data_IF_519027659134
#
_entry.id   IF_519027659134
#
_cell.length_a   1.000
_cell.length_b   1.000
_cell.length_c   1.000
_cell.angle_alpha   90.00
_cell.angle_beta   90.00
_cell.angle_gamma   90.00
#
_symmetry.space_group_name_H-M   'P 1'
#
loop_
_entity.id
_entity.type
_entity.pdbx_description
1 polymer ?
#
# COMPACT_ATOMS: atom_id res chain seq x y z
N UNK A 1 -35.96 36.10 -58.83
CA UNK A 1 -35.60 35.16 -58.59
C UNK A 1 -34.13 35.17 -58.26
N UNK A 2 -33.32 34.60 -57.05
CA UNK A 2 -33.03 35.36 -55.89
C UNK A 2 -31.26 35.56 -56.68
N UNK A 3 -29.70 36.09 -56.24
CA UNK A 3 -29.55 35.55 -54.63
C UNK A 3 -28.82 36.72 -54.83
N UNK A 4 -29.11 36.87 -53.31
CA UNK A 4 -28.41 38.22 -52.39
C UNK A 4 -27.21 37.36 -51.60
N UNK A 5 -25.97 37.67 -52.09
CA UNK A 5 -24.83 37.62 -51.52
C UNK A 5 -24.91 38.62 -50.41
N UNK A 6 -24.80 38.23 -49.52
CA UNK A 6 -24.38 38.43 -47.68
C UNK A 6 -23.13 38.78 -48.05
N UNK A 7 -22.47 40.39 -48.27
CA UNK A 7 -21.07 40.89 -47.86
C UNK A 7 -21.03 40.74 -46.47
N UNK A 8 -20.38 39.70 -46.01
CA UNK A 8 -19.48 39.54 -44.92
C UNK A 8 -18.41 40.34 -44.61
N UNK A 9 -19.04 41.57 -43.41
CA UNK A 9 -17.55 43.11 -43.41
C UNK A 9 -16.56 42.00 -42.71
N UNK A 10 -15.20 42.14 -43.73
CA UNK A 10 -14.02 41.78 -42.92
C UNK A 10 -13.20 42.02 -41.68
N UNK A 11 -13.90 43.09 -41.46
CA UNK A 11 -13.78 43.89 -39.75
C UNK A 11 -14.48 42.94 -38.92
N UNK A 12 -15.95 42.02 -38.97
CA UNK A 12 -16.37 41.26 -38.15
C UNK A 12 -15.29 40.08 -37.93
N UNK A 13 -14.81 39.48 -39.10
CA UNK A 13 -13.54 38.40 -38.68
C UNK A 13 -12.25 38.49 -38.03
N UNK A 14 -11.79 39.44 -38.27
CA UNK A 14 -10.48 40.57 -37.40
C UNK A 14 -10.81 40.16 -35.99
N UNK A 15 -11.93 41.15 -35.51
CA UNK A 15 -12.42 41.08 -34.20
C UNK A 15 -12.82 40.05 -33.07
N UNK A 16 -13.08 38.83 -34.23
CA UNK A 16 -13.61 37.24 -33.90
C UNK A 16 -12.18 36.59 -33.63
N UNK A 17 -11.01 36.79 -34.24
CA UNK A 17 -9.79 36.15 -34.66
C UNK A 17 -8.74 36.65 -33.66
N UNK A 18 -8.91 38.31 -32.95
CA UNK A 18 -8.29 38.66 -32.01
C UNK A 18 -9.12 38.33 -30.65
N UNK A 19 -10.12 38.06 -30.63
CA UNK A 19 -10.91 37.41 -29.40
C UNK A 19 -10.93 36.02 -29.07
N UNK A 20 -10.64 35.11 -30.01
CA UNK A 20 -9.87 33.71 -30.17
C UNK A 20 -8.51 33.40 -30.05
N UNK A 21 -7.54 34.87 -30.27
CA UNK A 21 -6.32 34.55 -29.87
C UNK A 21 -6.20 34.89 -28.14
N UNK A 22 -6.87 36.11 -28.00
CA UNK A 22 -6.79 36.12 -26.65
C UNK A 22 -7.42 35.46 -25.72
N UNK A 23 -8.44 34.60 -26.09
CA UNK A 23 -8.64 33.15 -24.94
C UNK A 23 -7.57 32.12 -25.06
N UNK A 24 -7.02 31.95 -26.38
CA UNK A 24 -5.66 31.31 -26.29
C UNK A 24 -4.83 31.16 -24.99
N UNK A 25 -4.67 32.72 -25.22
CA UNK A 25 -3.57 32.81 -24.71
C UNK A 25 -3.69 33.02 -23.53
N UNK A 26 -4.94 33.27 -22.85
CA UNK A 26 -5.47 33.47 -21.26
C UNK A 26 -5.53 32.18 -20.81
N UNK A 27 -5.71 31.03 -21.61
CA UNK A 27 -6.12 29.65 -21.32
C UNK A 27 -4.73 28.60 -21.34
N UNK A 28 -3.89 29.93 -21.86
CA UNK A 28 -2.21 29.27 -21.93
C UNK A 28 -1.42 29.57 -20.58
N UNK A 29 -2.02 30.64 -20.29
CA UNK A 29 -1.56 31.09 -19.43
C UNK A 29 -2.08 31.12 -17.77
N UNK A 30 -2.97 30.47 -17.51
CA UNK A 30 -4.05 29.56 -16.87
C UNK A 30 -3.58 28.51 -16.63
N UNK A 31 -3.35 27.75 -17.73
CA UNK A 31 -2.55 26.03 -17.08
C UNK A 31 -1.47 26.32 -16.76
N UNK A 32 -0.61 26.98 -17.53
CA UNK A 32 1.35 27.18 -17.04
C UNK A 32 0.76 27.55 -15.45
N UNK A 33 -0.08 28.38 -15.11
CA UNK A 33 -0.15 29.04 -13.64
C UNK A 33 -0.69 27.66 -12.85
N UNK A 34 -1.33 26.99 -13.83
CA UNK A 34 -1.76 25.85 -12.54
C UNK A 34 -0.54 24.49 -12.43
N UNK A 35 0.17 24.17 -13.48
CA UNK A 35 1.47 23.62 -14.06
C UNK A 35 2.50 24.67 -12.64
N UNK A 36 2.62 25.37 -12.26
CA UNK A 36 3.60 26.21 -12.15
C UNK A 36 2.91 25.96 -10.75
N UNK A 37 1.66 26.42 -10.22
CA UNK A 37 1.01 26.49 -8.90
C UNK A 37 0.53 24.93 -8.02
N UNK A 38 0.62 23.69 -9.13
CA UNK A 38 0.09 22.26 -8.67
C UNK A 38 1.26 21.61 -9.21
N UNK A 39 1.82 21.69 -10.26
CA UNK A 39 3.18 21.05 -10.63
C UNK A 39 4.20 20.82 -9.81
N UNK A 40 4.90 21.74 -8.96
CA UNK A 40 5.83 22.36 -8.37
C UNK A 40 6.07 21.55 -7.06
N UNK A 41 5.65 20.69 -6.79
CA UNK A 41 6.49 19.86 -5.46
C UNK A 41 7.02 18.54 -6.28
N UNK A 42 7.96 18.66 -7.19
CA UNK A 42 9.04 17.55 -7.38
C UNK A 42 8.98 16.83 -6.73
N UNK A 43 8.14 15.55 -6.37
CA UNK A 43 8.31 14.19 -5.62
C UNK A 43 9.61 13.68 -6.34
N UNK A 44 10.77 13.14 -4.75
CA UNK A 44 12.00 12.55 -4.83
C UNK A 44 11.60 11.44 -6.21
N UNK A 45 12.69 11.60 -7.41
CA UNK A 45 12.23 10.36 -8.22
C UNK A 45 12.77 9.13 -8.04
N UNK A 46 12.98 9.09 -6.79
CA UNK A 46 13.17 7.43 -5.85
C UNK A 46 11.86 6.99 -5.26
N UNK A 47 11.69 8.11 -4.99
CA UNK A 47 10.27 7.48 -4.25
C UNK A 47 9.03 7.24 -5.59
N UNK A 48 9.35 8.20 -6.55
CA UNK A 48 8.27 7.94 -7.58
C UNK A 48 8.43 6.44 -8.41
N UNK A 49 9.65 6.24 -8.44
CA UNK A 49 9.77 5.00 -8.88
C UNK A 49 9.55 3.80 -7.51
N UNK A 50 10.09 3.77 -6.51
CA UNK A 50 9.40 3.00 -6.17
C UNK A 50 7.26 2.82 -5.87
N UNK A 51 7.20 3.97 -6.15
CA UNK A 51 5.30 3.97 -6.18
C UNK A 51 5.20 3.54 -7.65
N UNK A 52 5.87 3.43 -8.36
CA UNK A 52 5.70 2.67 -9.25
C UNK A 52 5.89 0.89 -9.51
N UNK A 53 7.03 0.87 -9.11
CA UNK A 53 7.37 -0.21 -9.09
C UNK A 53 6.10 -0.90 -8.21
N UNK A 54 5.67 -0.61 -6.99
CA UNK A 54 4.57 -0.91 -5.67
C UNK A 54 3.19 -0.78 -6.78
N UNK A 55 2.81 -0.46 -7.08
CA UNK A 55 1.82 -0.40 -8.54
C UNK A 55 1.70 -0.96 -9.40
N UNK A 56 2.64 -1.68 -9.86
CA UNK A 56 2.93 -2.51 -11.18
C UNK A 56 2.94 -3.73 -10.27
N UNK A 57 3.24 -4.29 -9.32
CA UNK A 57 3.16 -5.78 -8.52
C UNK A 57 1.31 -5.73 -8.02
N UNK A 58 1.24 -4.22 -7.62
CA UNK A 58 -0.13 -4.59 -7.23
C UNK A 58 -0.90 -4.98 -8.29
N UNK A 59 -1.01 -4.58 -9.36
CA UNK A 59 -1.52 -4.82 -10.36
C UNK A 59 -1.30 -6.63 -11.15
N UNK A 60 -0.26 -6.80 -10.79
CA UNK A 60 0.33 -8.52 -11.37
C UNK A 60 -0.24 -9.39 -9.90
N UNK A 61 0.18 -8.92 -9.09
CA UNK A 61 -0.38 -9.47 -7.51
C UNK A 61 -1.69 -8.79 -6.96
N UNK A 62 -3.03 -8.79 -7.34
CA UNK A 62 -4.11 -8.21 -6.85
C UNK A 62 -4.12 -8.45 -5.62
N UNK A 63 -4.21 -7.68 -4.51
CA UNK A 63 -4.20 -7.55 -3.10
C UNK A 63 -5.84 -8.68 -3.06
N UNK A 64 -6.24 -8.47 -3.69
CA UNK A 64 -7.77 -9.23 -3.63
C UNK A 64 -8.10 -10.52 -4.07
N UNK A 65 -7.24 -10.63 -4.75
CA UNK A 65 -6.64 -12.07 -5.62
C UNK A 65 -6.29 -12.93 -4.56
N UNK A 66 -6.87 -13.90 -4.02
CA UNK A 66 -6.44 -15.48 -3.17
C UNK A 66 -4.94 -15.78 -3.80
N UNK A 67 -4.04 -16.57 -2.53
CA UNK A 67 -2.93 -16.78 -3.31
C UNK A 67 -3.27 -18.59 -3.63
N UNK A 68 -3.16 -18.61 -4.74
CA UNK A 68 -3.58 -19.99 -5.25
C UNK A 68 -2.69 -21.08 -5.48
N UNK A 69 -1.44 -20.97 -4.18
CA UNK A 69 -0.71 -22.46 -3.96
C UNK A 69 1.06 -21.85 -3.65
N UNK A 70 1.81 -22.48 -3.28
CA UNK A 70 3.26 -21.88 -3.05
C UNK A 70 4.21 -21.64 -3.81
N UNK A 71 4.12 -21.66 -5.23
CA UNK A 71 4.66 -20.84 -6.07
C UNK A 71 4.17 -19.22 -6.36
N UNK A 72 2.71 -18.70 -6.21
CA UNK A 72 2.69 -18.22 -6.12
C UNK A 72 3.24 -17.04 -4.93
N UNK A 73 2.83 -17.97 -3.96
CA UNK A 73 3.34 -17.30 -2.66
C UNK A 73 4.68 -16.81 -2.54
N UNK A 74 5.67 -17.83 -3.13
CA UNK A 74 7.19 -17.45 -3.40
C UNK A 74 7.81 -16.19 -3.86
N UNK A 75 6.45 -16.23 -5.13
CA UNK A 75 6.84 -14.71 -6.06
C UNK A 75 5.78 -13.58 -5.25
N UNK A 76 5.07 -13.81 -4.87
CA UNK A 76 4.32 -12.32 -4.02
C UNK A 76 5.25 -12.00 -2.66
N UNK A 77 6.24 -13.22 -2.25
CA UNK A 77 7.10 -12.72 -1.25
C UNK A 77 8.61 -12.21 -1.76
N UNK A 78 8.96 -12.64 -3.08
CA UNK A 78 10.05 -11.91 -4.11
C UNK A 78 9.50 -10.58 -4.27
N UNK A 79 8.14 -10.58 -4.71
CA UNK A 79 7.94 -9.01 -5.29
C UNK A 79 7.86 -8.41 -3.90
N UNK A 80 7.52 -8.16 -2.81
CA UNK A 80 8.21 -7.68 -1.38
C UNK A 80 9.30 -7.22 -0.82
N UNK A 81 10.23 -8.30 -1.37
CA UNK A 81 11.76 -7.98 -1.41
C UNK A 81 12.19 -7.11 -2.14
N UNK A 82 11.68 -7.36 -3.48
CA UNK A 82 12.21 -6.15 -4.31
C UNK A 82 11.77 -4.26 -4.01
N UNK A 83 10.22 -4.55 -3.51
CA UNK A 83 10.10 -3.04 -3.18
C UNK A 83 11.00 -2.63 -1.66
N UNK A 84 11.17 -3.84 -0.84
CA UNK A 84 11.51 -3.44 0.44
C UNK A 84 13.61 -3.19 0.40
N UNK A 85 14.25 -3.48 -0.77
CA UNK A 85 15.43 -3.67 -1.42
C UNK A 85 15.35 -2.43 -1.88
N UNK A 86 14.72 -1.67 -2.72
CA UNK A 86 14.54 -0.58 -2.93
C UNK A 86 14.74 0.67 -1.68
N UNK A 87 13.10 0.29 -0.70
CA UNK A 87 13.53 1.27 -0.04
C UNK A 87 14.68 1.20 1.44
N UNK A 88 15.02 0.33 0.99
CA UNK A 88 16.24 0.32 1.75
C UNK A 88 17.89 0.96 1.29
N UNK A 89 17.27 0.94 0.01
CA UNK A 89 18.62 2.11 -0.95
C UNK A 89 18.42 3.14 -0.68
N UNK A 90 16.81 3.69 -0.15
CA UNK A 90 16.88 5.08 -0.15
C UNK A 90 17.17 5.76 1.66
N UNK A 91 17.59 7.47 1.24
CA UNK A 91 17.91 7.58 2.27
C UNK A 91 17.25 7.64 3.94
N UNK A 92 17.89 7.49 4.82
CA UNK A 92 16.50 7.16 6.12
C UNK A 92 15.49 7.64 6.15
N UNK A 93 15.67 9.11 5.79
CA UNK A 93 14.65 10.34 5.57
C UNK A 93 13.20 9.92 4.67
N UNK A 94 14.10 9.46 3.75
CA UNK A 94 12.78 9.18 2.79
C UNK A 94 12.16 7.54 2.91
N UNK A 95 12.70 6.56 3.40
CA UNK A 95 12.06 5.41 3.20
C UNK A 95 10.51 5.41 4.37
N UNK A 96 10.39 6.05 5.57
CA UNK A 96 9.37 6.30 6.05
C UNK A 96 8.34 6.79 4.83
N UNK A 97 8.64 7.70 4.04
CA UNK A 97 7.68 7.72 2.89
C UNK A 97 7.34 6.85 1.63
N UNK A 98 8.14 6.15 1.39
CA UNK A 98 8.05 5.03 0.61
C UNK A 98 7.60 3.76 1.10
N UNK A 99 7.39 3.41 2.06
CA UNK A 99 6.76 2.65 3.42
C UNK A 99 4.88 3.25 3.57
N UNK A 100 4.77 4.03 3.35
CA UNK A 100 3.53 4.84 4.18
C UNK A 100 2.46 3.74 2.93
N UNK A 101 3.11 4.01 1.66
CA UNK A 101 1.67 3.89 0.66
C UNK A 101 2.07 2.35 1.03
N UNK A 102 2.23 1.38 0.92
CA UNK A 102 2.64 -0.16 1.81
C UNK A 102 1.34 -0.09 2.67
N UNK A 103 1.78 1.05 3.87
CA UNK A 103 1.33 0.72 4.97
C UNK A 103 -0.60 0.38 4.82
N UNK A 104 -0.55 1.83 3.97
CA UNK A 104 -2.44 2.35 4.05
C UNK A 104 -2.44 1.56 2.70
N UNK A 105 -2.07 0.43 2.13
CA UNK A 105 -2.61 -0.53 0.65
C UNK A 105 -2.82 -1.93 1.97
N UNK A 106 -2.06 -2.35 3.12
CA UNK A 106 -2.51 -3.11 3.55
C UNK A 106 -3.34 -2.78 4.81
N UNK A 107 -3.38 -1.74 5.49
CA UNK A 107 -4.83 -1.17 6.22
C UNK A 107 -5.56 -1.31 5.35
N UNK A 108 -5.98 -1.03 4.09
CA UNK A 108 -7.17 -1.10 3.42
C UNK A 108 -7.68 -2.94 2.83
N UNK A 109 -6.76 -3.47 2.77
CA UNK A 109 -6.48 -5.32 2.72
C UNK A 109 -7.34 -6.02 3.97
N UNK A 110 -6.86 -5.16 5.49
CA UNK A 110 -8.11 -5.70 6.52
C UNK A 110 -8.51 -5.42 6.58
N UNK A 111 -9.08 -3.87 6.74
CA UNK A 111 -10.53 -3.36 6.55
C UNK A 111 -11.35 -4.07 6.24
N UNK A 112 -11.34 -4.44 4.44
CA UNK A 112 -11.55 -5.08 3.57
C UNK A 112 -11.85 -6.29 4.22
N UNK A 113 -11.27 -7.32 4.82
CA UNK A 113 -11.20 -8.60 5.66
C UNK A 113 -12.39 -8.84 6.59
N UNK A 114 -11.94 -8.06 7.83
CA UNK A 114 -12.80 -7.33 8.71
C UNK A 114 -13.97 -6.93 8.14
N UNK A 115 -14.71 -6.39 7.07
CA UNK A 115 -15.72 -6.12 6.60
C UNK A 115 -16.49 -7.57 6.33
N UNK A 116 -15.73 -8.41 5.28
CA UNK A 116 -16.68 -9.35 5.51
C UNK A 116 -16.42 -10.46 5.41
N UNK A 117 -15.94 -10.77 6.70
CA UNK A 117 -16.11 -11.40 8.01
C UNK A 117 -17.22 -11.19 8.97
N UNK A 118 -17.95 -10.14 9.14
CA UNK A 118 -18.64 -9.49 9.57
C UNK A 118 -20.52 -9.39 8.69
N UNK A 119 -19.93 -9.19 7.21
CA UNK A 119 -20.82 -9.46 6.76
C UNK A 119 -21.20 -10.41 6.00
N UNK A 120 -20.05 -11.87 6.45
CA UNK A 120 -21.12 -13.05 6.44
C UNK A 120 -21.60 -13.87 6.66
N UNK A 121 -22.77 -14.65 6.37
CA UNK A 121 -23.63 -15.75 7.33
C UNK A 121 -23.09 -16.40 8.25
N UNK A 122 -23.32 -16.34 9.42
CA UNK A 122 -22.19 -17.99 10.44
C UNK A 122 -21.85 -18.73 9.84
N UNK A 123 -22.36 -19.35 9.32
CA UNK A 123 -22.26 -20.81 8.53
C UNK A 123 -20.73 -20.05 7.67
N UNK A 124 -20.83 -19.45 6.76
CA UNK A 124 -19.97 -19.51 6.07
C UNK A 124 -18.53 -18.48 6.11
N UNK A 125 -18.82 -18.33 7.67
CA UNK A 125 -17.39 -17.27 8.01
C UNK A 125 -16.50 -18.54 8.51
N UNK A 126 -16.86 -19.82 9.15
CA UNK A 126 -15.63 -20.89 8.84
C UNK A 126 -14.63 -20.84 7.57
N UNK A 127 -15.32 -21.65 6.53
CA UNK A 127 -14.95 -21.18 5.15
C UNK A 127 -14.04 -20.45 4.77
N UNK A 128 -14.49 -18.80 5.34
CA UNK A 128 -13.49 -17.70 5.05
C UNK A 128 -12.55 -17.41 6.03
N UNK A 129 -12.60 -18.48 7.29
CA UNK A 129 -11.44 -18.06 8.33
C UNK A 129 -10.45 -19.37 7.72
N UNK A 130 -10.75 -20.49 7.22
CA UNK A 130 -10.12 -21.69 6.62
C UNK A 130 -8.78 -21.06 5.42
N UNK A 131 -9.89 -20.34 4.21
CA UNK A 131 -9.33 -19.87 3.67
C UNK A 131 -8.04 -18.58 3.57
N UNK A 132 -8.48 -17.74 4.66
CA UNK A 132 -7.58 -17.07 5.25
C UNK A 132 -6.49 -17.45 5.60
N UNK A 133 -6.28 -17.67 6.65
CA UNK A 133 -5.31 -19.22 7.60
C UNK A 133 -4.46 -19.36 6.26
N UNK A 134 -5.26 -20.45 5.57
CA UNK A 134 -4.33 -21.08 4.51
C UNK A 134 -3.34 -20.00 3.86
N UNK A 135 -3.99 -18.91 3.36
CA UNK A 135 -2.99 -17.87 2.70
C UNK A 135 -2.16 -17.37 3.71
N UNK A 136 -2.32 -17.36 4.85
CA UNK A 136 -1.19 -16.68 5.52
C UNK A 136 -0.18 -17.90 5.74
N UNK A 137 -0.79 -19.59 5.65
CA UNK A 137 0.47 -20.27 5.77
C UNK A 137 1.09 -20.29 4.74
N UNK A 138 0.88 -19.92 3.61
CA UNK A 138 1.91 -20.05 1.97
C UNK A 138 2.77 -18.86 1.92
N UNK A 139 2.17 -17.72 2.64
CA UNK A 139 2.93 -16.66 2.80
C UNK A 139 4.07 -17.01 4.11
N UNK A 140 3.63 -17.06 5.11
CA UNK A 140 4.82 -17.51 6.08
C UNK A 140 5.53 -18.23 5.94
N UNK A 141 4.83 -19.97 5.02
CA UNK A 141 6.21 -20.39 4.57
C UNK A 141 6.92 -20.09 3.10
N UNK A 142 6.38 -19.28 2.91
CA UNK A 142 7.44 -18.57 1.58
C UNK A 142 8.56 -17.37 2.22
N UNK A 143 8.03 -16.45 3.65
CA UNK A 143 9.24 -15.94 3.89
C UNK A 143 10.18 -16.70 4.72
N UNK A 144 9.48 -17.88 5.50
CA UNK A 144 10.75 -18.74 5.99
C UNK A 144 11.56 -19.21 5.10
N UNK A 145 11.00 -19.88 3.70
CA UNK A 145 12.04 -20.43 2.68
C UNK A 145 13.00 -19.03 2.07
N UNK A 146 12.55 -17.85 2.15
CA UNK A 146 12.93 -16.59 1.69
C UNK A 146 14.21 -16.30 2.50
N UNK A 147 13.84 -16.42 4.13
CA UNK A 147 14.96 -16.08 4.72
C UNK A 147 16.09 -17.09 5.24
N UNK A 148 15.43 -18.52 4.55
CA UNK A 148 16.66 -19.69 4.78
C UNK A 148 17.48 -19.90 3.84
N UNK A 149 17.29 -18.81 2.43
CA UNK A 149 17.84 -19.18 1.50
C UNK A 149 19.32 -17.56 1.47
N UNK A 150 18.33 -16.95 2.15
CA UNK A 150 19.31 -15.42 2.20
C UNK A 150 20.11 -15.34 3.05
N UNK A 151 20.62 -16.83 4.70
CA UNK A 151 21.14 -16.87 5.56
C UNK A 151 21.87 -17.88 5.19
N UNK A 152 21.67 -18.82 4.04
CA UNK A 152 22.72 -19.83 3.99
C UNK A 152 23.42 -19.23 2.85
N UNK A 153 23.16 -18.48 2.13
CA UNK A 153 24.06 -18.22 0.73
C UNK A 153 24.76 -16.66 1.68
N UNK A 154 25.41 -16.45 2.93
CA UNK A 154 25.93 -15.69 3.15
C UNK A 154 25.42 -13.99 3.17
N UNK A 155 24.06 -14.09 3.03
CA UNK A 155 23.68 -12.74 3.47
C UNK A 155 23.78 -12.19 5.00
N UNK A 156 24.82 -11.76 5.49
CA UNK A 156 25.74 -11.85 6.69
C UNK A 156 24.55 -10.34 7.20
N UNK A 157 23.87 -10.63 8.22
CA UNK A 157 24.04 -9.57 9.26
C UNK A 157 24.12 -7.99 8.62
N UNK A 158 22.86 -7.44 8.04
CA UNK A 158 22.97 -6.09 7.88
C UNK A 158 22.92 -5.44 9.68
N UNK A 159 23.68 -4.93 10.22
CA UNK A 159 24.23 -3.69 10.51
C UNK A 159 23.11 -3.72 12.57
N UNK A 160 24.11 -3.96 13.19
CA UNK A 160 24.76 -2.91 14.77
C UNK A 160 22.80 -3.09 15.88
N UNK A 161 22.67 -3.98 16.63
CA UNK A 161 21.81 -3.84 17.70
C UNK A 161 22.08 -5.07 18.93
N UNK A 162 22.78 -5.20 19.50
CA UNK A 162 23.20 -6.04 20.46
C UNK A 162 22.04 -7.04 21.81
N UNK A 163 22.21 -8.29 21.20
CA UNK A 163 21.10 -8.94 22.04
C UNK A 163 19.96 -8.54 22.70
N UNK A 164 18.98 -8.98 22.67
CA UNK A 164 17.29 -7.99 23.64
C UNK A 164 17.34 -10.18 23.05
N UNK A 165 17.11 -10.79 23.95
CA UNK A 165 16.54 -12.37 23.86
C UNK A 165 14.76 -11.69 23.67
N UNK A 166 14.13 -13.09 23.20
CA UNK A 166 12.95 -13.21 23.00
C UNK A 166 11.96 -12.73 22.03
N UNK A 167 12.41 -12.08 20.80
CA UNK A 167 12.04 -11.21 19.55
C UNK A 167 12.17 -12.08 18.49
N UNK A 168 11.35 -12.86 17.58
CA UNK A 168 11.74 -13.78 15.93
C UNK A 168 12.00 -12.36 15.26
N UNK A 169 12.07 -12.27 13.64
CA UNK A 169 12.28 -11.15 12.82
C UNK A 169 10.70 -10.95 12.66
N UNK A 170 10.97 -9.45 12.97
CA UNK A 170 9.95 -8.42 12.89
C UNK A 170 8.91 -8.14 11.60
N UNK A 171 7.83 -8.42 11.70
CA UNK A 171 7.39 -7.70 10.36
C UNK A 171 7.57 -6.57 9.55
N UNK A 172 7.49 -7.02 7.69
CA UNK A 172 8.22 -5.89 6.96
C UNK A 172 7.22 -4.56 7.41
N UNK A 173 6.12 -4.89 7.66
CA UNK A 173 5.14 -3.35 8.17
C UNK A 173 4.68 -3.67 9.51
N UNK A 174 5.90 -3.76 10.40
CA UNK A 174 5.25 -3.77 11.89
C UNK A 174 5.57 -2.43 12.36
N UNK A 175 5.09 -2.15 13.65
CA UNK A 175 5.57 -0.56 13.99
C UNK A 175 7.28 -0.11 14.18
N UNK A 176 7.25 1.31 13.95
CA UNK A 176 8.70 1.53 13.59
C UNK A 176 9.16 1.40 14.55
N UNK A 177 10.57 0.68 13.99
CA UNK A 177 11.62 0.27 15.08
C UNK A 177 12.03 1.45 15.47
N UNK A 178 12.18 2.09 17.18
CA UNK A 178 12.73 3.61 18.00
C UNK A 178 12.35 2.85 19.22
N UNK A 179 12.44 4.31 19.84
CA UNK A 179 12.62 4.78 21.54
C UNK A 179 10.92 4.32 21.68
N UNK A 180 10.70 3.80 22.85
CA UNK A 180 9.38 3.17 23.58
C UNK A 180 8.47 5.00 23.15
N UNK A 181 8.83 6.17 22.97
CA UNK A 181 8.44 7.27 22.72
C UNK A 181 7.67 7.34 21.20
N UNK A 182 8.37 6.85 20.47
CA UNK A 182 8.06 6.83 19.17
C UNK A 182 6.98 5.70 18.88
N UNK A 183 6.92 4.82 19.94
CA UNK A 183 5.90 3.36 19.96
C UNK A 183 4.98 3.72 20.25
N UNK A 184 4.64 5.01 21.45
CA UNK A 184 3.84 5.61 22.20
C UNK A 184 3.10 6.69 21.04
N UNK A 185 3.82 6.99 20.32
CA UNK A 185 3.36 7.86 19.25
C UNK A 185 2.35 7.50 18.22
N UNK A 186 2.98 6.41 17.20
CA UNK A 186 2.18 5.13 16.79
C UNK A 186 1.41 5.09 17.38
N UNK A 187 1.35 4.38 18.45
CA UNK A 187 -0.26 3.55 18.99
C UNK A 187 -0.88 4.79 19.28
N UNK A 188 -0.88 5.79 19.70
CA UNK A 188 -1.69 6.87 20.09
C UNK A 188 -2.09 7.49 18.59
N UNK A 189 -1.75 7.55 17.36
CA UNK A 189 -1.72 7.77 16.44
C UNK A 189 -2.86 6.54 15.36
N UNK A 190 -2.39 5.23 16.14
CA UNK A 190 -3.20 4.72 15.61
C UNK A 190 -4.94 4.43 16.52
N UNK A 191 -4.74 4.48 17.41
CA UNK A 191 -6.02 5.19 18.49
C UNK A 191 -6.98 6.50 18.16
N UNK A 192 -6.63 7.26 17.53
CA UNK A 192 -6.65 8.40 17.13
C UNK A 192 -7.78 8.39 15.49
N UNK A 193 -6.53 7.01 14.84
CA UNK A 193 -6.99 7.06 13.77
C UNK A 193 -8.20 5.86 13.61
N UNK A 194 -8.59 5.28 14.62
CA UNK A 194 -9.81 4.67 14.61
C UNK A 194 -10.99 4.62 15.35
N UNK A 195 -11.48 4.07 15.26
CA UNK A 195 -13.01 4.23 16.16
C UNK A 195 -12.72 2.99 17.30
N UNK A 196 -13.42 3.37 18.34
CA UNK A 196 -13.59 2.04 19.35
C UNK A 196 -14.54 0.58 18.86
N UNK A 197 -14.82 0.89 17.58
CA UNK A 197 -16.12 -0.31 16.87
C UNK A 197 -15.45 -0.69 15.74
N UNK A 198 -14.34 -0.33 15.21
CA UNK A 198 -13.45 -0.70 14.09
C UNK A 198 -12.26 -1.26 15.11
N UNK A 199 -12.17 -0.78 16.29
CA UNK A 199 -11.01 -1.98 17.21
C UNK A 199 -11.51 -3.00 17.95
N UNK A 200 -12.80 -2.82 18.34
CA UNK A 200 -13.36 -4.29 18.41
C UNK A 200 -13.79 -5.06 17.77
N UNK A 201 -14.20 -5.03 16.28
CA UNK A 201 -14.41 -5.47 15.16
C UNK A 201 -12.74 -6.35 14.36
N UNK A 202 -11.54 -5.45 14.49
CA UNK A 202 -10.78 -5.83 14.47
C UNK A 202 -10.16 -6.89 15.27
N UNK A 203 -9.99 -6.61 16.76
CA UNK A 203 -9.84 -7.68 17.56
C UNK A 203 -10.39 -8.86 17.89
N UNK A 204 -11.91 -8.87 17.08
CA UNK A 204 -12.92 -10.01 17.47
C UNK A 204 -12.40 -11.06 16.26
N UNK A 205 -12.20 -10.28 15.09
CA UNK A 205 -12.01 -10.88 13.81
C UNK A 205 -10.48 -11.54 14.17
N UNK A 206 -9.34 -11.15 14.77
CA UNK A 206 -8.04 -11.98 15.13
C UNK A 206 -8.05 -12.95 16.15
N UNK A 207 -9.39 -12.69 16.81
CA UNK A 207 -9.90 -13.85 18.13
C UNK A 207 -10.72 -14.80 17.58
N UNK A 208 -11.17 -14.51 16.02
CA UNK A 208 -11.78 -15.45 15.52
C UNK A 208 -10.75 -16.02 14.64
N UNK A 209 -9.93 -15.52 14.28
CA UNK A 209 -8.59 -16.72 13.53
C UNK A 209 -7.63 -16.99 14.35
N UNK A 210 -7.67 -16.35 15.62
CA UNK A 210 -6.98 -17.36 16.29
C UNK A 210 -7.57 -18.83 16.79
N UNK A 211 -8.69 -18.52 17.67
CA UNK A 211 -9.99 -20.03 17.57
C UNK A 211 -9.67 -20.83 16.73
N UNK A 212 -9.81 -20.25 15.48
CA UNK A 212 -9.67 -21.22 14.37
C UNK A 212 -8.53 -21.97 13.78
N UNK A 213 -6.91 -21.09 13.91
CA UNK A 213 -5.86 -22.04 13.76
C UNK A 213 -5.69 -23.15 15.20
N UNK A 214 -6.11 -22.67 16.17
CA UNK A 214 -6.12 -23.95 17.27
C UNK A 214 -7.06 -25.10 17.25
N UNK A 215 -8.26 -24.84 16.57
CA UNK A 215 -9.16 -26.18 16.01
C UNK A 215 -8.38 -26.79 15.04
N UNK A 216 -7.63 -26.15 14.32
CA UNK A 216 -6.96 -26.74 12.97
C UNK A 216 -5.32 -26.86 13.42
N UNK A 217 -5.41 -26.91 14.93
CA UNK A 217 -3.90 -27.65 15.50
C UNK A 217 -2.58 -26.79 15.34
N UNK A 218 -2.55 -25.22 14.44
CA UNK A 218 -1.59 -24.71 13.66
C UNK A 218 -1.27 -23.66 15.38
N UNK A 219 0.37 -23.02 15.29
CA UNK A 219 0.74 -22.20 16.05
C UNK A 219 -0.32 -21.43 16.23
N UNK A 220 -0.72 -20.77 17.20
CA UNK A 220 -0.53 -19.43 17.96
C UNK A 220 -0.16 -17.90 16.62
N UNK A 221 -0.58 -17.41 16.71
CA UNK A 221 0.12 -16.33 15.75
C UNK A 221 1.20 -15.22 16.72
N UNK A 222 2.03 -15.08 16.18
CA UNK A 222 2.75 -14.55 16.82
C UNK A 222 2.09 -12.93 17.31
N UNK A 223 2.09 -12.71 18.89
CA UNK A 223 1.60 -11.73 19.26
C UNK A 223 2.02 -10.09 18.62
N UNK A 224 1.04 -8.90 18.30
CA UNK A 224 1.10 -8.20 17.96
C UNK A 224 1.90 -7.51 18.47
N UNK A 225 2.55 -6.95 18.11
CA UNK A 225 4.04 -6.14 18.43
C UNK A 225 3.74 -4.80 19.43
#
# INVERSE_FOLDING_TARGET
MPDGLQHIPHYATKRRMMLVLGLALALALLTGWAIWRFGGRSEDPRITEIRTLQRELAAKYPPEQAISGPVDAVARVAAIGQVMAKVQQLPPELRPQAMRVGQDTFRKIMEGKVSTYFSLPAEKRQDFLDQEIRQMEFMRKAFEAGQTVAAFFGGGKSAGGKRGEGVGPRPPFGPPGGSEGDRNRFRKQIIDSTTPEQRARFVEYIGAIERRRGQLGLPAMPPPP
#
